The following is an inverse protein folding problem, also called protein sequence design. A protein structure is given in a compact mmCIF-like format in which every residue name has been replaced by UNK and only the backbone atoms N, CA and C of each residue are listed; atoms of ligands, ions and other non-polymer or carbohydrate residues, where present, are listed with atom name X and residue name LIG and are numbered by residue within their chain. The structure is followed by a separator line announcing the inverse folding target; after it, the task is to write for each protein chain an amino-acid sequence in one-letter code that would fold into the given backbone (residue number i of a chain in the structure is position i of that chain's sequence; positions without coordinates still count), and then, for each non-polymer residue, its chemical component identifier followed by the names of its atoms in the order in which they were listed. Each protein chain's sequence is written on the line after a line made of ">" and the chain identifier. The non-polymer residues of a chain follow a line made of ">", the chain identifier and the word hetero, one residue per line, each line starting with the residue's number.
data_IF_759970227663
#
_entry.id   IF_759970227663
#
_cell.length_a   1.000
_cell.length_b   1.000
_cell.length_c   1.000
_cell.angle_alpha   90.00
_cell.angle_beta   90.00
_cell.angle_gamma   90.00
#
_symmetry.space_group_name_H-M   'P 1'
#
loop_
_entity.id
_entity.type
_entity.pdbx_description
1 polymer ?
#
# COMPACT_ATOMS: atom_id res chain seq x y z
N UNK A 1 -1.86 -10.23 -24.45
CA UNK A 1 -2.18 -8.45 -24.13
C UNK A 1 -2.19 -8.65 -22.00
N UNK A 2 -2.48 -10.01 -21.46
CA UNK A 2 -2.37 -9.53 -19.92
C UNK A 2 -1.18 -9.38 -19.33
N UNK A 3 0.32 -10.05 -19.66
CA UNK A 3 1.66 -9.80 -18.94
C UNK A 3 1.62 -8.39 -19.42
N UNK A 4 1.83 -7.94 -20.73
CA UNK A 4 2.44 -6.36 -21.07
C UNK A 4 1.58 -5.84 -19.85
N UNK A 5 0.69 -5.41 -19.59
CA UNK A 5 -0.09 -4.67 -18.59
C UNK A 5 0.69 -5.18 -17.11
N UNK A 6 0.76 -6.40 -16.85
CA UNK A 6 1.47 -6.44 -15.27
C UNK A 6 2.97 -5.95 -15.35
N UNK A 7 3.83 -6.10 -16.38
CA UNK A 7 4.77 -5.02 -16.52
C UNK A 7 4.90 -3.50 -16.41
N UNK A 8 3.96 -3.06 -17.18
CA UNK A 8 3.75 -1.75 -17.06
C UNK A 8 3.49 -1.24 -14.95
N UNK A 9 2.96 -2.08 -14.64
CA UNK A 9 2.54 -1.95 -13.09
C UNK A 9 3.68 -2.39 -12.41
N UNK A 10 4.56 -3.33 -13.17
CA UNK A 10 5.92 -3.29 -11.77
C UNK A 10 6.74 -2.16 -12.14
N UNK A 11 6.92 -1.81 -13.78
CA UNK A 11 7.60 -0.91 -13.44
C UNK A 11 7.27 0.59 -13.20
N UNK A 12 6.37 1.05 -12.98
CA UNK A 12 5.63 1.85 -12.20
C UNK A 12 5.60 2.20 -10.68
N UNK A 13 5.53 0.62 -10.20
CA UNK A 13 6.09 0.44 -8.78
C UNK A 13 7.80 0.94 -8.37
N UNK A 14 8.29 0.02 -9.29
CA UNK A 14 10.22 0.03 -9.17
C UNK A 14 10.54 1.88 -9.74
N UNK A 15 10.17 2.28 -10.14
CA UNK A 15 10.22 4.04 -10.70
C UNK A 15 9.72 4.82 -9.37
N UNK A 16 8.22 4.59 -8.84
CA UNK A 16 7.78 5.32 -7.48
C UNK A 16 8.85 5.22 -6.21
N UNK A 17 9.82 3.67 -6.38
CA UNK A 17 10.61 3.23 -5.39
C UNK A 17 11.93 4.44 -5.57
N UNK A 18 11.97 4.34 -6.44
CA UNK A 18 13.90 4.80 -6.96
C UNK A 18 13.07 6.14 -6.48
N UNK A 19 12.70 7.11 -7.40
CA UNK A 19 12.35 8.68 -6.68
C UNK A 19 12.10 8.59 -5.63
N UNK A 20 11.03 8.27 -4.98
CA UNK A 20 10.88 8.07 -3.49
C UNK A 20 12.22 8.11 -2.66
N UNK A 21 13.35 6.94 -3.09
CA UNK A 21 14.70 7.10 -2.31
C UNK A 21 15.27 7.89 -2.78
N UNK A 22 15.45 8.67 -4.30
CA UNK A 22 15.94 9.80 -4.54
C UNK A 22 15.83 10.76 -3.51
N UNK A 23 14.34 11.08 -3.37
CA UNK A 23 13.94 12.43 -2.74
C UNK A 23 14.14 12.40 -1.47
N UNK A 24 14.08 11.16 -0.81
CA UNK A 24 14.31 11.13 0.65
C UNK A 24 15.49 10.83 0.96
N UNK A 25 16.30 10.54 0.59
CA UNK A 25 17.77 10.33 0.67
C UNK A 25 18.81 11.79 0.54
N UNK A 26 18.50 12.52 -1.19
CA UNK A 26 19.49 14.09 -1.45
C UNK A 26 18.04 14.88 -1.14
N UNK A 27 17.20 14.98 -0.48
CA UNK A 27 16.28 16.20 -0.62
C UNK A 27 15.54 16.40 0.55
N UNK A 28 14.63 15.74 0.92
CA UNK A 28 14.01 15.93 2.05
C UNK A 28 12.97 14.42 2.19
N UNK A 29 13.57 13.72 3.54
CA UNK A 29 11.86 12.83 4.26
C UNK A 29 10.67 13.39 3.83
N UNK A 30 10.74 14.72 4.61
CA UNK A 30 8.91 15.09 3.55
C UNK A 30 8.72 15.47 2.42
N UNK A 31 9.32 15.51 1.78
CA UNK A 31 9.05 15.72 0.36
C UNK A 31 8.94 14.31 -0.12
N UNK A 32 9.55 13.49 0.29
CA UNK A 32 9.52 11.63 -0.37
C UNK A 32 8.21 11.32 0.26
N UNK A 33 7.46 11.75 1.81
CA UNK A 33 6.49 11.29 1.83
C UNK A 33 5.35 12.00 1.24
N UNK A 34 5.27 13.05 0.74
CA UNK A 34 4.28 13.57 -0.06
C UNK A 34 4.04 13.47 -1.51
N UNK A 35 5.40 13.08 -1.99
CA UNK A 35 4.94 12.05 -3.15
C UNK A 35 4.77 10.64 -3.04
N UNK A 36 5.29 9.83 -2.11
CA UNK A 36 4.58 8.73 -1.63
C UNK A 36 3.45 8.52 -1.46
N UNK A 37 3.02 9.70 -0.54
CA UNK A 37 1.71 9.20 -0.43
C UNK A 37 -0.07 9.50 -2.02
N UNK A 38 1.24 9.58 -3.03
CA UNK A 38 0.47 9.73 -4.29
C UNK A 38 0.07 8.29 -4.79
N UNK A 39 -1.04 7.97 -4.93
CA UNK A 39 -1.62 6.44 -5.63
C UNK A 39 -1.36 6.11 -6.76
N UNK A 40 0.13 6.61 -7.20
CA UNK A 40 0.73 5.75 -8.42
C UNK A 40 0.57 4.82 -9.12
N UNK A 41 0.83 3.86 -8.02
CA UNK A 41 0.41 2.45 -8.52
C UNK A 41 -0.80 1.96 -8.38
N UNK A 42 -1.93 2.92 -7.61
CA UNK A 42 -3.34 2.39 -7.48
C UNK A 42 -4.18 2.54 -8.96
N UNK A 43 -4.00 3.61 -9.71
CA UNK A 43 -4.72 4.14 -11.24
C UNK A 43 -4.09 2.92 -12.06
N UNK A 44 -2.47 2.31 -12.42
CA UNK A 44 -2.80 1.07 -13.20
C UNK A 44 -3.47 -0.07 -12.82
N UNK A 45 -3.51 -0.16 -11.50
CA UNK A 45 -4.30 -1.35 -10.44
C UNK A 45 -5.80 -0.85 -11.11
N UNK A 46 -6.63 0.21 -11.24
CA UNK A 46 -8.27 0.41 -11.71
C UNK A 46 -7.86 0.74 -13.28
N UNK A 47 -6.90 0.75 -14.11
CA UNK A 47 -7.10 0.48 -15.89
C UNK A 47 -7.44 -0.61 -15.62
N UNK A 48 -6.37 -1.28 -14.54
CA UNK A 48 -6.15 -3.14 -15.68
C UNK A 48 -7.86 -3.82 -15.03
N UNK A 49 -8.40 -3.47 -13.64
CA UNK A 49 -9.52 -3.80 -13.54
C UNK A 49 -10.43 -3.46 -14.25
N UNK A 50 -10.78 -2.03 -15.40
CA UNK A 50 -11.20 -1.48 -16.04
C UNK A 50 -11.14 -2.29 -17.54
N UNK A 51 -10.03 -2.48 -17.53
CA UNK A 51 -10.15 -3.46 -19.08
C UNK A 51 -10.57 -4.77 -19.04
N UNK A 52 -10.73 -5.32 -17.97
CA UNK A 52 -10.93 -6.77 -17.73
C UNK A 52 -12.81 -6.86 -16.95
N UNK A 53 -13.04 -5.66 -17.32
CA UNK A 53 -14.54 -5.44 -17.56
C UNK A 53 -15.51 -5.12 -16.02
N UNK A 54 -14.79 -4.72 -15.17
CA UNK A 54 -14.84 -4.26 -13.84
C UNK A 54 -16.05 -2.81 -14.55
N UNK A 55 -16.70 -2.79 -13.50
CA UNK A 55 -17.99 -1.70 -13.35
C UNK A 55 -16.93 -0.58 -12.49
N UNK A 56 -17.96 0.84 -13.03
CA UNK A 56 -17.21 1.77 -11.70
C UNK A 56 -17.87 1.40 -10.78
N UNK A 57 -18.95 0.92 -10.29
CA UNK A 57 -19.52 0.78 -9.07
C UNK A 57 -18.64 -0.62 -8.23
N UNK A 58 -17.65 -1.24 -9.00
CA UNK A 58 -17.15 -2.21 -8.37
C UNK A 58 -15.82 -1.41 -7.79
N UNK A 59 -15.37 -0.74 -9.13
CA UNK A 59 -13.78 0.24 -8.87
C UNK A 59 -14.04 1.29 -8.03
N UNK A 60 -15.18 1.51 -7.57
CA UNK A 60 -15.30 3.30 -6.64
C UNK A 60 -15.24 2.42 -4.70
N UNK A 61 -16.13 0.95 -4.92
CA UNK A 61 -15.88 0.04 -3.59
C UNK A 61 -14.36 -0.29 -3.62
N UNK A 62 -13.74 -0.75 -4.33
CA UNK A 62 -12.27 -1.07 -4.43
C UNK A 62 -11.77 0.05 -3.83
N UNK A 63 -11.63 1.70 -4.38
CA UNK A 63 -11.04 2.61 -3.67
C UNK A 63 -11.28 2.74 -2.40
N UNK A 64 -12.21 2.91 -1.99
CA UNK A 64 -13.04 3.04 -0.57
C UNK A 64 -12.64 1.89 0.18
N UNK A 65 -12.13 0.68 -0.05
CA UNK A 65 -11.99 -0.51 0.42
C UNK A 65 -10.92 0.00 1.50
N UNK A 66 -10.16 0.56 0.00
CA UNK A 66 -8.60 0.88 0.19
C UNK A 66 -8.03 2.21 0.99
N UNK A 67 -9.26 3.18 0.97
CA UNK A 67 -9.05 4.37 1.96
C UNK A 67 -9.27 3.73 3.77
N UNK A 68 -10.10 3.23 3.98
CA UNK A 68 -10.72 2.48 4.96
C UNK A 68 -9.09 1.33 5.60
N UNK A 69 -8.95 0.90 4.75
CA UNK A 69 -7.33 0.51 5.08
C UNK A 69 -5.98 0.99 5.16
N UNK A 70 -6.12 2.41 4.81
CA UNK A 70 -5.00 3.20 5.67
C UNK A 70 -5.00 3.39 6.98
N UNK A 71 -5.92 2.87 8.01
CA UNK A 71 -5.56 2.87 9.50
C UNK A 71 -4.17 1.74 9.54
N UNK A 72 -4.17 0.18 8.45
CA UNK A 72 -3.38 -0.89 8.49
C UNK A 72 -1.67 -0.08 8.69
N UNK A 73 -1.82 0.66 7.13
CA UNK A 73 -0.38 1.38 6.51
C UNK A 73 -0.28 2.62 7.66
N UNK A 74 -0.58 2.97 8.10
CA UNK A 74 -0.42 4.24 9.45
C UNK A 74 0.27 3.01 10.30
N UNK A 75 -0.27 2.14 10.88
CA UNK A 75 -0.02 1.04 12.13
C UNK A 75 1.43 0.44 11.84
N UNK A 76 1.37 0.10 10.45
CA UNK A 76 2.97 -0.53 9.64
C UNK A 76 3.44 0.01 9.87
N UNK A 77 3.60 1.65 9.37
CA UNK A 77 4.65 2.95 8.73
C UNK A 77 5.32 3.29 10.57
N UNK A 78 4.03 3.27 11.75
CA UNK A 78 4.58 3.76 12.73
C UNK A 78 5.38 2.57 13.54
N UNK A 79 4.88 1.24 13.32
CA UNK A 79 6.19 0.30 13.36
C UNK A 79 7.80 0.10 13.03
N UNK A 80 7.27 0.26 11.89
CA UNK A 80 8.21 0.47 10.82
C UNK A 80 9.43 1.34 11.70
N UNK A 81 8.95 2.91 11.79
CA UNK A 81 9.68 3.85 12.51
C UNK A 81 10.29 3.38 13.44
N UNK A 82 9.57 2.68 14.59
CA UNK A 82 10.20 2.44 15.75
C UNK A 82 11.15 0.81 15.82
N UNK A 83 10.76 0.09 14.74
CA UNK A 83 11.59 -0.85 14.37
C UNK A 83 12.72 -0.36 13.95
N UNK A 84 12.86 0.45 13.44
CA UNK A 84 14.15 0.74 12.25
C UNK A 84 15.37 2.15 13.79
N UNK A 85 14.57 2.68 14.63
CA UNK A 85 14.96 3.40 15.16
C UNK A 85 16.28 2.33 16.61
N UNK A 86 15.47 1.36 16.57
CA UNK A 86 15.80 -0.07 17.60
C UNK A 86 17.18 -0.88 16.70
N UNK A 87 16.35 -1.39 15.74
CA UNK A 87 17.27 -2.21 15.18
C UNK A 87 17.65 -2.37 13.46
N UNK A 88 17.99 -0.51 13.17
CA UNK A 88 17.86 -0.48 11.84
C UNK A 88 19.13 -1.14 11.30
N UNK A 89 20.23 -1.56 11.77
CA UNK A 89 21.27 -2.28 11.29
C UNK A 89 20.75 -3.65 11.03
N UNK A 90 19.55 -4.50 11.53
CA UNK A 90 18.96 -6.16 11.17
C UNK A 90 18.04 -5.67 10.11
N UNK A 91 17.84 -5.29 8.66
CA UNK A 91 17.10 -4.98 8.07
C UNK A 91 16.18 -6.07 7.65
N UNK A 92 16.69 -7.44 7.78
CA UNK A 92 15.74 -8.66 7.73
C UNK A 92 14.66 -9.29 9.03
N UNK A 93 15.17 -8.16 10.16
CA UNK A 93 14.22 -8.35 11.48
C UNK A 93 13.49 -7.38 11.32
N UNK A 94 13.93 -6.27 11.24
CA UNK A 94 12.80 -4.72 10.91
C UNK A 94 11.45 -5.46 9.69
N UNK A 95 12.19 -6.33 8.37
CA UNK A 95 11.22 -6.53 7.60
C UNK A 95 10.67 -7.68 7.43
N UNK A 96 10.67 -9.22 8.28
CA UNK A 96 9.86 -10.01 8.77
C UNK A 96 9.17 -9.31 10.00
N UNK A 97 9.51 -8.20 10.94
CA UNK A 97 8.19 -8.00 11.60
C UNK A 97 7.37 -7.12 11.67
N UNK A 98 7.64 -6.29 10.52
CA UNK A 98 6.51 -5.48 9.79
C UNK A 98 5.73 -6.22 8.76
N UNK A 99 6.26 -7.57 7.98
CA UNK A 99 5.45 -8.16 7.37
C UNK A 99 4.47 -9.08 8.37
N UNK A 100 5.06 -9.39 9.62
CA UNK A 100 3.79 -9.87 10.45
C UNK A 100 3.03 -9.19 11.30
N UNK A 101 2.97 -8.05 11.55
CA UNK A 101 2.50 -6.67 11.96
C UNK A 101 1.19 -6.40 10.88
N UNK A 102 1.85 -6.29 9.73
CA UNK A 102 0.63 -6.13 8.41
C UNK A 102 -0.17 -7.45 8.34
N UNK A 103 0.05 -8.13 8.58
CA UNK A 103 -0.30 -9.46 7.96
C UNK A 103 -1.42 -9.92 9.62
N UNK A 104 -1.12 -9.81 10.55
CA UNK A 104 -2.05 -9.49 11.73
C UNK A 104 -3.08 -8.69 11.64
N UNK A 105 -2.56 -7.44 11.33
CA UNK A 105 -3.73 -6.23 11.52
C UNK A 105 -4.78 -6.32 9.98
N UNK A 106 -4.14 -7.10 9.11
CA UNK A 106 -4.70 -7.40 7.60
C UNK A 106 -5.83 -8.12 7.73
N UNK A 107 -5.04 -9.22 9.04
CA UNK A 107 -6.39 -10.22 9.75
C UNK A 107 -7.40 -10.00 10.44
N UNK A 108 -7.01 -8.88 11.53
CA UNK A 108 -8.20 -8.48 12.47
C UNK A 108 -9.20 -7.18 11.52
N UNK A 109 -8.56 -6.64 10.15
CA UNK A 109 -9.43 -5.58 9.83
C UNK A 109 -10.28 -6.45 9.25
N UNK A 110 -9.87 -7.52 8.36
CA UNK A 110 -10.52 -8.41 7.98
C UNK A 110 -11.95 -9.22 8.54
N UNK A 111 -11.55 -9.38 9.85
CA UNK A 111 -12.38 -10.13 11.20
C UNK A 111 -13.26 -8.73 11.08
N UNK A 112 -12.89 -8.08 11.45
CA UNK A 112 -13.95 -6.73 11.69
C UNK A 112 -14.91 -5.86 10.57
N UNK A 113 -14.67 -6.05 9.60
CA UNK A 113 -15.35 -5.85 8.35
C UNK A 113 -16.52 -6.64 8.44
N UNK A 114 -16.45 -7.96 8.41
CA UNK A 114 -16.73 -9.00 8.28
C UNK A 114 -17.89 -9.39 9.31
N UNK A 115 -17.60 -8.98 10.72
CA UNK A 115 -18.53 -8.90 11.86
C UNK A 115 -19.05 -7.80 12.36
N UNK A 116 -18.86 -6.58 12.18
CA UNK A 116 -19.74 -5.24 12.05
C UNK A 116 -20.73 -5.09 11.03
N UNK A 117 -21.04 -5.85 10.46
CA UNK A 117 -21.87 -6.10 9.32
C UNK A 117 -21.28 -5.40 8.28
N UNK A 118 -19.94 -4.81 7.95
CA UNK A 118 -19.98 -3.32 7.42
C UNK A 118 -19.73 -3.86 6.17
N UNK A 119 -19.87 -4.99 5.05
CA UNK A 119 -19.80 -5.71 3.88
C UNK A 119 -21.28 -4.60 3.34
N UNK A 120 -22.39 -4.06 4.25
CA UNK A 120 -23.11 -3.66 3.28
C UNK A 120 -22.22 -1.90 2.82
N UNK A 121 -21.29 -1.53 3.29
CA UNK A 121 -20.69 -0.08 3.10
C UNK A 121 -19.16 -0.68 2.07
N UNK A 122 -19.00 -1.89 2.12
CA UNK A 122 -17.40 -2.26 1.98
C UNK A 122 -17.76 -3.46 0.89
#
# INVERSE_FOLDING_TARGET
>A
MKILGLIENFILGGLVTVITSYIGTYFSPLAASIFWVYPFTLLPTIFYMRKNGKDNTFISTFLLKTTFALIILFLVTLTLSKLFLHFGDNIIFVLLTSLGVWFMLGLIYYYLVNVLGLKKYF
#
